data_IF_222654479943
#
_entry.id   IF_222654479943
#
_cell.length_a   1.000
_cell.length_b   1.000
_cell.length_c   1.000
_cell.angle_alpha   90.00
_cell.angle_beta   90.00
_cell.angle_gamma   90.00
#
_symmetry.space_group_name_H-M   'P 1'
#
loop_
_entity.id
_entity.type
_entity.pdbx_description
1 polymer ?
#
# COMPACT_ATOMS: atom_id res chain seq x y z
N UNK A 1 -19.21 11.88 30.79
CA UNK A 1 -20.63 12.90 31.16
C UNK A 1 -21.50 12.61 30.10
N UNK A 2 -22.67 12.26 30.83
CA UNK A 2 -23.65 11.52 29.34
C UNK A 2 -24.07 12.78 28.59
N UNK A 3 -24.56 12.81 27.36
CA UNK A 3 -24.81 13.73 26.04
C UNK A 3 -25.96 14.41 26.79
N UNK A 4 -27.21 13.81 27.84
CA UNK A 4 -28.28 13.86 28.32
C UNK A 4 -28.05 14.74 29.98
N UNK A 5 -26.95 14.84 30.43
CA UNK A 5 -26.51 15.67 31.39
C UNK A 5 -25.94 16.54 31.19
N UNK A 6 -25.49 16.51 30.04
CA UNK A 6 -25.12 18.00 29.30
C UNK A 6 -26.09 18.86 28.81
N UNK A 7 -26.96 18.10 28.19
CA UNK A 7 -27.90 19.34 27.68
C UNK A 7 -28.82 19.65 29.12
N UNK A 8 -28.85 18.15 30.06
CA UNK A 8 -29.96 19.47 31.12
C UNK A 8 -29.37 20.23 31.59
N UNK A 9 -28.31 20.23 31.62
CA UNK A 9 -26.83 21.57 32.68
C UNK A 9 -26.67 22.77 31.40
N UNK A 10 -26.66 22.41 30.59
CA UNK A 10 -27.26 23.50 29.84
C UNK A 10 -28.61 24.27 29.76
N UNK A 11 -29.77 23.69 29.98
CA UNK A 11 -31.32 23.88 29.96
C UNK A 11 -31.57 24.79 31.07
N UNK A 12 -30.27 24.54 32.43
CA UNK A 12 -30.78 25.07 33.34
C UNK A 12 -29.77 26.59 33.32
N UNK A 13 -28.99 26.20 32.69
CA UNK A 13 -28.15 27.88 32.52
C UNK A 13 -28.66 28.95 31.95
N UNK A 14 -29.20 28.13 30.39
CA UNK A 14 -29.70 29.49 30.04
C UNK A 14 -31.16 29.61 30.24
N UNK A 15 -31.50 28.95 31.21
CA UNK A 15 -32.63 28.98 32.13
C UNK A 15 -32.64 30.03 33.21
N UNK A 16 -31.33 30.10 34.24
CA UNK A 16 -30.86 31.15 35.08
C UNK A 16 -30.35 32.45 33.91
N UNK A 17 -29.45 32.55 32.77
CA UNK A 17 -29.43 33.46 32.07
C UNK A 17 -30.60 34.29 31.47
N UNK A 18 -31.83 33.50 30.68
CA UNK A 18 -33.37 34.44 30.59
C UNK A 18 -33.53 34.87 31.89
N UNK A 19 -33.65 34.06 33.11
CA UNK A 19 -34.15 34.83 34.45
C UNK A 19 -33.56 36.38 34.30
N UNK A 20 -32.28 36.11 34.57
CA UNK A 20 -31.44 37.66 34.81
C UNK A 20 -31.88 38.66 33.79
N UNK A 21 -32.07 38.05 32.45
CA UNK A 21 -32.45 38.94 31.44
C UNK A 21 -34.10 39.54 31.82
N UNK A 22 -34.60 38.79 32.14
CA UNK A 22 -36.42 39.45 32.87
C UNK A 22 -35.86 40.21 33.57
N UNK A 23 -35.46 39.61 34.75
CA UNK A 23 -35.19 40.82 36.08
C UNK A 23 -34.76 41.81 35.65
N UNK A 24 -33.53 42.53 34.42
CA UNK A 24 -33.41 43.25 34.14
C UNK A 24 -34.54 44.33 33.05
N UNK A 25 -34.97 43.48 32.40
CA UNK A 25 -36.47 44.30 32.20
C UNK A 25 -37.25 44.88 32.60
N UNK A 26 -37.73 43.83 34.05
CA UNK A 26 -38.69 44.21 35.26
C UNK A 26 -37.74 45.76 35.92
N UNK A 27 -36.41 45.86 35.96
CA UNK A 27 -35.91 47.04 36.20
C UNK A 27 -36.71 48.34 35.38
N UNK A 28 -35.87 48.37 33.82
CA UNK A 28 -36.58 48.85 32.99
C UNK A 28 -37.86 49.46 32.84
N UNK A 29 -38.98 48.35 33.28
CA UNK A 29 -39.86 48.49 32.97
C UNK A 29 -40.90 49.17 34.12
N UNK A 30 -40.32 49.01 35.42
CA UNK A 30 -41.02 49.54 36.74
C UNK A 30 -40.13 51.67 36.46
N UNK A 31 -38.92 51.73 35.88
CA UNK A 31 -38.68 52.66 35.72
C UNK A 31 -39.31 53.37 34.44
N UNK A 32 -39.68 53.25 33.31
CA UNK A 32 -40.45 53.42 32.31
C UNK A 32 -41.83 54.31 32.71
N UNK A 33 -42.26 52.92 33.90
CA UNK A 33 -43.47 53.19 34.13
C UNK A 33 -43.97 54.46 35.32
N UNK A 34 -42.96 54.13 35.98
CA UNK A 34 -42.64 55.45 37.01
C UNK A 34 -42.45 56.58 36.40
N UNK A 35 -41.60 56.94 35.40
CA UNK A 35 -41.49 58.01 34.53
C UNK A 35 -42.68 58.27 33.68
N UNK A 36 -43.03 57.94 32.97
CA UNK A 36 -44.60 57.88 32.42
C UNK A 36 -45.87 58.60 33.00
N UNK A 37 -45.88 57.96 34.77
CA UNK A 37 -46.50 58.65 35.62
C UNK A 37 -45.96 59.73 36.29
N UNK A 38 -44.83 60.25 36.24
CA UNK A 38 -44.49 61.34 36.62
C UNK A 38 -44.96 62.58 35.60
N UNK A 39 -44.19 61.96 34.33
CA UNK A 39 -44.62 63.20 32.92
C UNK A 39 -46.14 63.46 33.03
N UNK A 40 -47.34 62.86 33.20
CA UNK A 40 -48.55 62.47 33.47
C UNK A 40 -49.34 63.20 34.47
N UNK A 41 -48.46 63.62 35.43
CA UNK A 41 -48.70 64.39 36.62
C UNK A 41 -48.53 65.36 36.16
N UNK A 42 -47.57 65.65 35.79
CA UNK A 42 -47.02 67.58 35.18
C UNK A 42 -48.36 68.39 34.15
N UNK A 43 -48.65 66.91 33.30
CA UNK A 43 -49.56 67.66 32.98
C UNK A 43 -51.01 67.80 33.02
N UNK A 44 -51.45 68.04 34.61
CA UNK A 44 -52.92 67.81 35.04
C UNK A 44 -53.81 66.56 34.69
N UNK A 45 -52.97 65.76 34.17
CA UNK A 45 -53.91 64.53 33.78
C UNK A 45 -54.63 63.40 34.70
N UNK A 46 -53.31 63.23 35.80
CA UNK A 46 -53.41 62.27 36.87
C UNK A 46 -54.44 63.03 38.70
N UNK A 47 -55.40 62.87 38.31
CA UNK A 47 -56.49 63.05 39.27
C UNK A 47 -56.38 61.93 40.84
N UNK A 48 -54.97 61.08 40.42
CA UNK A 48 -54.63 60.19 41.34
C UNK A 48 -53.48 60.50 42.24
N UNK A 49 -53.60 60.36 43.90
CA UNK A 49 -52.56 60.35 44.45
C UNK A 49 -51.21 59.82 43.91
N UNK A 50 -49.83 60.40 43.93
CA UNK A 50 -48.66 60.00 43.49
C UNK A 50 -48.32 58.94 44.37
N UNK A 51 -48.68 58.95 45.85
CA UNK A 51 -48.09 57.61 46.68
C UNK A 51 -48.68 56.43 46.30
N UNK A 52 -49.58 55.96 45.41
CA UNK A 52 -50.45 54.80 44.93
C UNK A 52 -49.47 53.69 43.93
N UNK A 53 -48.93 54.93 42.46
CA UNK A 53 -48.01 54.32 42.18
C UNK A 53 -47.09 54.18 42.75
N UNK A 54 -46.23 55.06 43.48
CA UNK A 54 -44.98 54.69 44.55
C UNK A 54 -45.26 53.63 45.18
N UNK A 55 -46.21 53.79 45.66
CA UNK A 55 -46.39 52.20 46.35
C UNK A 55 -46.64 50.49 45.93
N UNK A 56 -47.05 50.39 44.43
CA UNK A 56 -47.09 49.09 43.54
C UNK A 56 -45.47 49.01 43.13
N UNK A 57 -44.87 50.11 42.98
CA UNK A 57 -43.42 50.10 42.45
C UNK A 57 -42.79 50.20 43.42
N UNK A 58 -42.61 50.31 44.67
CA UNK A 58 -42.08 50.20 45.43
C UNK A 58 -41.86 48.05 46.39
N UNK A 59 -43.35 47.71 46.00
CA UNK A 59 -43.53 46.68 46.12
C UNK A 59 -42.88 45.24 45.13
N UNK A 60 -43.11 46.39 44.04
CA UNK A 60 -42.61 45.31 42.79
C UNK A 60 -41.02 45.23 42.77
N UNK A 61 -40.64 46.38 43.21
CA UNK A 61 -38.78 46.56 43.28
C UNK A 61 -38.62 45.65 44.42
N UNK A 62 -39.05 45.94 45.71
CA UNK A 62 -38.76 44.55 46.84
C UNK A 62 -39.18 43.33 46.30
N UNK A 63 -40.32 42.67 45.50
CA UNK A 63 -39.88 41.37 45.11
C UNK A 63 -38.66 41.07 44.02
N UNK A 64 -38.40 42.21 43.10
CA UNK A 64 -37.67 42.33 42.28
C UNK A 64 -36.42 41.56 43.03
N UNK A 65 -35.72 42.45 43.46
CA UNK A 65 -34.41 42.31 44.64
C UNK A 65 -34.65 41.10 45.50
N UNK A 66 -35.69 40.71 45.97
CA UNK A 66 -35.58 39.31 46.55
C UNK A 66 -35.30 37.98 45.91
N UNK A 67 -36.26 37.70 44.47
CA UNK A 67 -35.75 37.63 43.53
C UNK A 67 -34.04 36.94 42.83
N UNK A 68 -33.81 38.29 43.13
CA UNK A 68 -32.09 38.84 42.54
C UNK A 68 -31.37 38.19 43.64
N UNK A 69 -31.38 37.92 45.19
CA UNK A 69 -30.99 37.97 45.76
C UNK A 69 -31.03 36.21 46.54
N UNK A 70 -31.86 35.69 45.79
CA UNK A 70 -32.59 34.34 45.53
C UNK A 70 -31.00 33.70 44.37
N UNK A 71 -31.30 34.86 43.61
CA UNK A 71 -30.16 34.18 42.11
C UNK A 71 -28.80 34.45 42.49
N UNK A 72 -28.37 35.13 43.18
CA UNK A 72 -27.01 35.34 43.56
C UNK A 72 -26.15 34.33 44.71
N UNK A 73 -27.40 34.06 45.42
CA UNK A 73 -27.36 33.04 46.34
C UNK A 73 -27.36 31.33 45.81
N UNK A 74 -27.46 31.50 44.30
CA UNK A 74 -27.85 29.84 43.90
C UNK A 74 -28.67 29.29 44.61
N UNK A 75 -29.96 30.03 45.03
CA UNK A 75 -31.13 29.19 46.01
C UNK A 75 -32.19 29.14 44.86
N UNK A 76 -31.68 29.71 43.22
CA UNK A 76 -33.35 29.83 42.32
C UNK A 76 -33.06 28.62 42.18
N UNK A 77 -35.00 28.27 41.75
CA UNK A 77 -35.68 27.02 41.56
C UNK A 77 -36.70 27.70 39.84
N UNK A 78 -36.85 26.57 39.37
CA UNK A 78 -37.68 26.96 38.41
C UNK A 78 -38.98 27.68 38.64
N UNK A 79 -40.00 26.52 39.51
CA UNK A 79 -41.04 27.75 40.27
C UNK A 79 -40.88 29.25 40.89
N UNK A 80 -39.64 29.54 41.12
CA UNK A 80 -39.27 30.51 41.31
C UNK A 80 -39.68 32.08 39.68
N UNK A 81 -39.36 31.49 39.19
CA UNK A 81 -39.47 32.16 37.76
C UNK A 81 -40.82 31.98 37.51
N UNK A 82 -41.90 30.93 37.53
CA UNK A 82 -43.33 30.88 37.41
C UNK A 82 -44.29 31.35 38.20
N UNK A 83 -43.82 31.55 39.33
CA UNK A 83 -44.49 32.14 40.24
C UNK A 83 -44.29 34.17 40.35
N UNK A 84 -43.17 34.33 39.68
CA UNK A 84 -42.88 36.38 39.26
C UNK A 84 -44.11 36.62 38.60
N UNK A 85 -44.24 35.88 37.48
CA UNK A 85 -45.45 36.07 36.58
C UNK A 85 -46.86 36.35 37.02
N UNK A 86 -47.86 35.93 37.91
CA UNK A 86 -48.90 36.47 38.46
C UNK A 86 -48.76 37.35 39.07
N UNK A 87 -47.69 37.29 39.96
CA UNK A 87 -47.02 38.78 40.63
C UNK A 87 -46.84 40.08 39.76
N UNK A 88 -46.49 39.87 38.65
CA UNK A 88 -46.14 41.47 38.05
C UNK A 88 -47.53 41.26 37.39
N UNK A 89 -48.31 40.54 37.40
CA UNK A 89 -49.72 41.11 36.20
C UNK A 89 -50.60 41.52 37.47
N UNK A 90 -50.56 41.11 39.11
CA UNK A 90 -51.24 41.62 40.09
C UNK A 90 -51.12 42.92 40.29
N UNK A 91 -49.18 42.99 40.53
CA UNK A 91 -48.77 44.03 40.57
C UNK A 91 -49.33 45.54 39.66
N UNK A 92 -49.46 45.15 38.14
CA UNK A 92 -49.67 45.94 37.03
C UNK A 92 -51.21 46.10 37.23
N UNK A 93 -52.18 45.24 37.37
CA UNK A 93 -53.60 45.41 37.53
C UNK A 93 -53.89 45.89 39.14
N UNK A 94 -53.08 46.20 39.85
CA UNK A 94 -53.56 46.52 41.20
C UNK A 94 -53.53 47.97 41.26
N UNK A 95 -52.44 48.40 40.29
CA UNK A 95 -51.98 49.71 39.65
C UNK A 95 -53.01 50.34 38.81
N UNK A 96 -53.46 49.66 38.03
CA UNK A 96 -54.79 49.98 36.96
C UNK A 96 -56.19 49.99 37.56
N UNK A 97 -56.42 49.84 38.87
CA UNK A 97 -57.81 49.65 39.53
C UNK A 97 -57.25 50.41 40.57
N UNK A 98 -56.29 51.37 41.23
CA UNK A 98 -56.04 52.17 42.55
C UNK A 98 -55.92 53.10 41.67
N UNK A 99 -55.83 53.19 40.36
CA UNK A 99 -55.33 54.86 39.16
C UNK A 99 -56.48 55.54 38.80
N UNK A 100 -58.25 54.55 39.12
CA UNK A 100 -59.35 54.93 38.87
C UNK A 100 -59.40 55.20 37.28
N UNK A 101 -60.21 56.15 36.80
CA UNK A 101 -60.19 56.55 35.48
C UNK A 101 -58.98 56.01 34.47
N UNK A 102 -57.55 56.42 34.75
CA UNK A 102 -56.66 56.92 34.14
C UNK A 102 -55.72 55.23 34.25
N UNK A 103 -56.93 54.21 34.99
CA UNK A 103 -56.34 52.95 34.75
C UNK A 103 -56.03 52.37 33.63
N UNK A 104 -56.28 52.73 32.51
CA UNK A 104 -55.96 52.40 31.16
C UNK A 104 -54.55 52.61 30.64
N UNK A 105 -53.81 53.44 31.06
CA UNK A 105 -52.23 53.22 30.65
C UNK A 105 -51.74 52.00 31.55
N UNK A 106 -52.26 51.31 32.15
CA UNK A 106 -51.53 49.24 32.31
C UNK A 106 -51.59 49.30 30.98
N UNK A 107 -52.38 49.21 30.29
CA UNK A 107 -52.50 48.43 29.09
C UNK A 107 -51.52 48.64 28.01
N UNK A 108 -50.64 49.38 27.87
CA UNK A 108 -49.31 49.65 27.32
C UNK A 108 -48.28 48.78 28.05
N UNK A 109 -48.31 49.26 29.25
CA UNK A 109 -46.86 47.99 29.93
C UNK A 109 -47.48 46.61 30.14
N UNK A 110 -48.75 46.67 30.30
CA UNK A 110 -49.53 45.12 29.84
C UNK A 110 -48.39 44.35 28.59
N UNK A 111 -48.77 44.46 27.76
CA UNK A 111 -48.35 44.84 26.12
C UNK A 111 -46.85 44.79 26.06
N UNK A 112 -46.30 45.26 26.96
CA UNK A 112 -44.90 45.84 26.92
C UNK A 112 -44.30 44.11 27.46
N UNK A 113 -44.76 43.81 28.85
CA UNK A 113 -44.41 42.79 29.65
C UNK A 113 -44.70 41.54 28.94
N UNK A 114 -45.99 41.14 27.72
CA UNK A 114 -45.68 40.04 27.23
C UNK A 114 -44.57 40.45 26.32
N UNK A 115 -44.97 41.09 25.52
CA UNK A 115 -43.89 40.99 24.46
C UNK A 115 -42.50 40.58 24.97
N UNK A 116 -41.41 41.33 25.99
CA UNK A 116 -40.56 40.84 26.84
C UNK A 116 -40.42 39.37 27.39
N UNK A 117 -41.40 38.73 27.28
CA UNK A 117 -41.67 37.11 27.42
C UNK A 117 -41.88 36.40 26.44
N UNK A 118 -42.22 37.00 25.50
CA UNK A 118 -43.01 36.53 24.01
C UNK A 118 -41.29 36.17 23.52
N UNK A 119 -40.04 36.55 23.83
CA UNK A 119 -38.37 36.88 23.34
C UNK A 119 -38.02 35.48 24.15
N UNK A 120 -38.05 34.56 23.46
CA UNK A 120 -37.34 32.88 24.10
C UNK A 120 -38.62 32.30 25.34
N UNK A 121 -39.42 32.56 25.61
CA UNK A 121 -40.22 32.12 26.86
C UNK A 121 -41.49 32.05 26.38
N UNK A 122 -42.00 31.70 25.05
CA UNK A 122 -43.07 31.76 24.65
C UNK A 122 -44.66 31.79 25.70
N UNK A 123 -44.09 30.42 26.28
CA UNK A 123 -44.91 29.48 27.53
C UNK A 123 -45.39 30.41 28.28
N UNK A 124 -44.02 31.24 28.51
CA UNK A 124 -44.60 32.22 30.03
C UNK A 124 -44.94 33.55 29.61
N UNK A 125 -45.54 34.02 28.26
CA UNK A 125 -46.14 34.91 27.60
C UNK A 125 -47.16 35.05 27.50
N UNK A 126 -47.49 33.63 27.12
CA UNK A 126 -49.23 32.97 27.18
C UNK A 126 -49.77 33.04 28.44
N UNK A 127 -48.93 32.60 29.46
CA UNK A 127 -49.51 32.87 31.31
C UNK A 127 -49.90 34.28 30.98
N UNK A 128 -48.72 35.05 31.01
CA UNK A 128 -48.78 36.36 31.42
C UNK A 128 -50.03 37.13 30.55
N UNK A 129 -50.13 36.80 29.33
CA UNK A 129 -51.57 37.31 28.54
C UNK A 129 -52.71 36.91 29.54
N UNK A 130 -52.60 35.06 29.32
CA UNK A 130 -53.77 34.85 30.41
C UNK A 130 -54.49 35.30 31.53
N UNK A 131 -53.32 35.46 32.57
CA UNK A 131 -53.46 35.99 33.36
C UNK A 131 -53.65 37.80 33.52
N UNK A 132 -53.67 38.10 32.41
CA UNK A 132 -54.24 39.89 32.35
C UNK A 132 -55.27 39.90 31.50
N UNK A 133 -55.54 38.37 31.03
CA UNK A 133 -57.01 38.86 30.11
C UNK A 133 -58.05 38.90 31.39
N UNK A 134 -57.84 37.89 32.43
CA UNK A 134 -59.08 38.06 33.87
C UNK A 134 -58.29 38.91 34.56
N UNK A 135 -57.09 39.30 34.68
CA UNK A 135 -57.18 40.70 36.18
C UNK A 135 -57.50 41.62 35.89
N UNK A 136 -56.91 42.13 34.26
CA UNK A 136 -56.91 43.35 33.65
C UNK A 136 -58.39 43.94 34.05
N UNK A 137 -59.35 43.47 33.41
CA UNK A 137 -60.84 43.84 33.27
C UNK A 137 -61.77 43.68 34.25
N UNK A 138 -61.13 42.76 35.51
CA UNK A 138 -61.61 43.19 36.58
C UNK A 138 -60.59 44.34 37.55
N UNK A 139 -59.51 44.24 37.44
CA UNK A 139 -59.45 45.94 38.45
C UNK A 139 -59.76 47.03 37.70
N UNK A 140 -59.84 47.10 36.18
CA UNK A 140 -60.57 48.17 35.44
C UNK A 140 -62.38 48.43 36.21
N UNK A 141 -62.61 47.45 36.42
CA UNK A 141 -64.45 47.42 36.94
C UNK A 141 -64.38 47.68 38.56
N UNK A 142 -63.27 47.19 39.55
CA UNK A 142 -63.38 47.65 40.53
C UNK A 142 -62.95 49.19 41.30
N UNK A 143 -61.90 49.48 40.38
CA UNK A 143 -61.41 50.99 39.85
C UNK A 143 -62.04 51.91 39.57
N UNK A 144 -62.82 51.78 38.84
CA UNK A 144 -64.05 52.88 38.83
C UNK A 144 -65.21 52.63 39.14
N UNK A 145 -65.46 51.64 39.96
CA UNK A 145 -66.90 52.23 40.67
C UNK A 145 -67.24 52.88 41.84
N UNK A 146 -66.01 53.38 42.29
CA UNK A 146 -66.13 54.46 43.43
C UNK A 146 -65.87 56.15 42.71
N UNK A 147 -65.39 56.06 41.25
CA UNK A 147 -65.53 57.22 40.13
C UNK A 147 -66.72 57.99 40.23
N UNK A 148 -66.55 59.44 39.67
CA UNK A 148 -68.03 59.69 39.48
C UNK A 148 -68.48 59.41 38.20
N UNK A 149 -68.05 59.58 37.22
CA UNK A 149 -68.10 58.97 36.02
C UNK A 149 -67.99 57.26 35.95
N UNK A 150 -68.46 56.37 36.17
CA UNK A 150 -68.46 54.98 36.11
C UNK A 150 -68.62 54.91 34.73
N UNK A 151 -67.34 54.10 34.00
CA UNK A 151 -67.08 53.88 32.48
C UNK A 151 -67.63 52.99 32.36
N UNK A 152 -68.25 52.88 30.74
CA UNK A 152 -69.33 52.09 30.52
C UNK A 152 -68.31 50.54 30.22
N UNK A 153 -69.04 49.94 30.18
CA UNK A 153 -68.73 48.16 30.05
C UNK A 153 -68.24 48.38 28.52
N UNK A 154 -68.70 49.13 27.85
CA UNK A 154 -68.15 48.89 26.38
C UNK A 154 -66.97 49.53 26.33
N UNK A 155 -66.14 50.70 26.89
CA UNK A 155 -64.74 51.17 26.91
C UNK A 155 -64.20 49.81 27.48
N UNK A 156 -64.44 49.01 28.67
CA UNK A 156 -63.53 48.32 29.01
C UNK A 156 -63.54 47.14 28.21
N UNK A 157 -64.71 46.69 27.45
CA UNK A 157 -64.50 45.48 26.35
C UNK A 157 -63.35 46.15 25.19
N UNK A 158 -63.62 47.61 25.01
CA UNK A 158 -62.70 47.73 23.82
C UNK A 158 -60.87 48.13 24.40
N UNK A 159 -60.92 48.16 25.51
CA UNK A 159 -59.62 47.71 25.97
C UNK A 159 -59.29 46.59 26.22
N UNK A 160 -60.24 45.48 25.89
CA UNK A 160 -59.70 44.24 26.54
C UNK A 160 -59.31 43.64 24.81
N UNK A 161 -60.21 44.01 24.09
CA UNK A 161 -59.54 43.67 22.14
C UNK A 161 -58.70 44.46 22.19
N UNK A 162 -58.40 45.39 22.09
CA UNK A 162 -56.47 46.14 22.13
C UNK A 162 -55.58 45.03 22.75
N UNK A 163 -56.16 44.56 24.45
CA UNK A 163 -55.24 43.72 24.99
C UNK A 163 -55.04 42.50 24.08
N UNK A 164 -55.91 41.67 23.79
CA UNK A 164 -55.33 40.78 22.62
C UNK A 164 -55.33 40.74 21.59
N UNK A 165 -55.86 41.75 20.66
CA UNK A 165 -55.08 41.91 19.36
C UNK A 165 -53.42 42.10 19.34
N UNK A 166 -53.30 42.96 20.12
CA UNK A 166 -51.82 43.81 20.87
C UNK A 166 -50.56 42.54 21.60
N UNK A 167 -51.30 41.74 22.25
CA UNK A 167 -50.78 40.74 22.93
C UNK A 167 -50.09 39.38 21.83
N UNK A 168 -51.59 39.14 21.17
CA UNK A 168 -51.42 38.08 20.65
C UNK A 168 -50.44 38.50 19.10
N UNK A 169 -50.13 39.81 18.35
CA UNK A 169 -49.12 39.84 17.68
C UNK A 169 -47.85 39.70 18.56
N UNK A 170 -47.53 40.38 20.24
CA UNK A 170 -46.38 40.44 20.48
C UNK A 170 -45.99 38.61 20.61
N UNK A 171 -47.06 38.01 20.35
CA UNK A 171 -46.37 36.48 20.57
C UNK A 171 -45.88 35.72 19.53
N UNK A 172 -46.49 36.08 18.05
CA UNK A 172 -46.03 35.26 17.47
C UNK A 172 -44.79 35.93 16.27
N UNK A 173 -44.08 37.59 16.51
CA UNK A 173 -43.02 37.84 16.05
C UNK A 173 -41.52 36.84 16.63
N UNK A 174 -41.73 36.89 18.27
CA UNK A 174 -40.25 36.32 19.03
C UNK A 174 -40.28 34.76 18.81
N UNK A 175 -41.88 33.74 18.79
CA UNK A 175 -41.91 33.04 18.32
C UNK A 175 -41.31 32.32 17.13
N UNK A 176 -41.88 32.78 15.74
CA UNK A 176 -41.32 32.63 14.99
C UNK A 176 -39.32 32.16 14.56
N UNK A 177 -38.66 33.49 14.79
CA UNK A 177 -37.51 33.68 15.13
C UNK A 177 -37.03 32.76 16.13
N UNK A 178 -37.53 32.63 17.41
CA UNK A 178 -37.02 31.12 18.22
C UNK A 178 -37.07 29.77 17.13
N UNK A 179 -38.02 29.61 16.90
CA UNK A 179 -38.41 28.28 16.36
C UNK A 179 -37.86 28.17 14.82
N UNK A 180 -37.27 29.14 14.28
CA UNK A 180 -35.97 28.91 12.82
C UNK A 180 -35.13 28.33 13.51
N UNK A 181 -34.20 29.24 14.79
CA UNK A 181 -33.23 29.17 15.19
C UNK A 181 -32.87 27.57 15.80
N UNK A 182 -34.01 27.58 16.45
CA UNK A 182 -34.22 26.03 16.87
C UNK A 182 -33.75 25.07 15.80
N UNK A 183 -34.39 25.26 14.42
CA UNK A 183 -34.37 24.36 13.28
C UNK A 183 -33.17 24.09 12.93
N UNK A 184 -32.15 25.55 12.87
CA UNK A 184 -31.05 25.65 12.86
C UNK A 184 -30.17 24.80 13.37
N UNK A 185 -30.21 25.03 14.85
CA UNK A 185 -29.79 24.58 15.83
C UNK A 185 -29.62 22.73 15.66
N UNK A 186 -30.90 22.69 15.53
CA UNK A 186 -31.16 20.89 15.28
C UNK A 186 -30.60 20.01 13.95
N UNK A 187 -30.63 21.09 12.66
CA UNK A 187 -29.42 20.45 11.73
C UNK A 187 -28.22 20.90 12.12
N UNK A 188 -27.32 21.44 12.47
CA UNK A 188 -26.39 21.35 13.13
C UNK A 188 -25.74 20.29 14.06
N UNK A 189 -26.92 19.96 15.19
CA UNK A 189 -26.49 18.67 15.60
C UNK A 189 -26.65 17.31 15.05
N UNK A 190 -26.89 17.35 13.58
CA UNK A 190 -27.28 16.73 12.76
C UNK A 190 -25.98 16.56 12.21
N UNK A 191 -25.21 17.31 11.61
CA UNK A 191 -23.96 17.43 11.37
C UNK A 191 -23.21 17.28 11.93
N UNK A 192 -23.00 16.79 13.28
CA UNK A 192 -22.47 17.00 14.65
C UNK A 192 -22.55 15.45 14.53
N UNK A 193 -23.19 14.78 14.30
CA UNK A 193 -23.28 13.18 14.16
C UNK A 193 -22.69 12.61 12.87
N UNK A 194 -22.70 13.49 11.86
CA UNK A 194 -22.31 12.94 10.27
C UNK A 194 -22.78 13.13 9.51
N UNK A 195 -24.28 13.65 9.34
CA UNK A 195 -25.08 13.26 8.84
C UNK A 195 -25.36 14.97 7.85
N UNK A 196 -24.33 14.94 7.22
CA UNK A 196 -24.51 16.22 5.85
C UNK A 196 -25.30 16.14 4.51
N UNK A 197 -26.43 15.30 5.02
CA UNK A 197 -27.29 15.09 3.78
C UNK A 197 -27.92 16.45 4.16
N UNK A 198 -28.38 16.71 5.46
CA UNK A 198 -29.12 17.62 5.85
C UNK A 198 -29.56 19.22 5.35
N UNK A 199 -30.61 19.48 4.50
CA UNK A 199 -30.81 20.74 4.06
C UNK A 199 -31.61 21.50 5.22
N UNK A 200 -31.08 23.07 5.42
CA UNK A 200 -31.76 24.00 6.54
C UNK A 200 -32.95 24.47 5.34
N UNK A 201 -34.01 25.21 5.50
CA UNK A 201 -34.47 26.32 4.92
C UNK A 201 -33.98 27.67 4.65
N UNK A 202 -33.70 28.54 3.35
CA UNK A 202 -33.15 29.35 3.45
C UNK A 202 -34.36 30.56 3.00
N UNK A 203 -35.47 30.42 2.67
CA UNK A 203 -36.50 31.00 1.89
C UNK A 203 -36.71 32.43 2.42
N UNK A 204 -36.51 32.52 3.81
CA UNK A 204 -36.75 34.23 4.55
C UNK A 204 -35.46 35.01 4.22
N UNK A 205 -35.68 36.38 3.81
CA UNK A 205 -34.65 36.80 3.37
C UNK A 205 -34.04 38.30 4.74
N UNK A 206 -33.89 37.26 5.52
CA UNK A 206 -33.61 37.91 7.07
C UNK A 206 -31.89 37.25 7.59
N UNK A 207 -31.28 37.63 8.46
CA UNK A 207 -30.20 37.17 9.04
C UNK A 207 -30.43 35.09 9.01
N UNK A 208 -31.50 35.21 9.65
CA UNK A 208 -31.59 33.20 10.10
C UNK A 208 -31.55 32.94 8.30
N UNK A 209 -32.15 33.77 7.74
CA UNK A 209 -32.02 32.84 6.36
C UNK A 209 -30.98 32.45 6.02
N UNK A 210 -29.52 34.05 5.68
CA UNK A 210 -28.83 33.90 5.44
C UNK A 210 -27.89 32.71 6.34
N UNK A 211 -28.18 32.73 7.53
CA UNK A 211 -27.26 31.72 8.11
C UNK A 211 -27.87 30.07 7.95
N UNK A 212 -28.81 30.02 7.17
CA UNK A 212 -29.10 28.34 6.91
C UNK A 212 -29.02 28.19 5.58
N UNK A 213 -28.08 29.31 4.62
CA UNK A 213 -27.88 29.12 3.35
C UNK A 213 -26.11 28.88 3.39
N UNK A 214 -25.46 29.52 4.53
CA UNK A 214 -24.29 29.46 4.70
C UNK A 214 -24.01 27.90 5.40
N UNK A 215 -24.98 27.16 6.36
CA UNK A 215 -24.95 26.22 6.74
C UNK A 215 -24.60 25.27 6.05
N UNK A 216 -25.83 25.15 4.61
CA UNK A 216 -25.70 24.37 3.88
C UNK A 216 -24.52 24.33 2.74
N UNK A 217 -24.05 25.50 2.75
CA UNK A 217 -23.26 25.28 2.32
C UNK A 217 -21.70 24.75 2.43
N UNK A 218 -21.57 25.11 4.12
CA UNK A 218 -20.74 24.51 4.87
C UNK A 218 -21.20 22.48 4.98
N UNK A 219 -22.40 22.03 4.81
CA UNK A 219 -23.07 21.04 5.46
C UNK A 219 -22.49 20.12 3.26
N UNK A 220 -22.93 20.81 2.44
CA UNK A 220 -21.91 20.54 0.99
C UNK A 220 -20.68 20.54 1.15
N UNK A 221 -20.16 21.51 1.45
CA UNK A 221 -18.33 21.31 1.36
C UNK A 221 -17.67 20.37 2.28
N UNK A 222 -18.42 20.30 3.51
CA UNK A 222 -18.04 18.95 4.39
C UNK A 222 -18.00 17.58 3.57
N UNK A 223 -19.43 17.58 3.36
CA UNK A 223 -20.29 16.39 2.98
C UNK A 223 -19.01 15.77 1.52
N UNK A 224 -18.63 16.85 0.49
CA UNK A 224 -18.01 16.67 -0.36
C UNK A 224 -16.48 16.19 -0.10
N UNK A 225 -15.99 16.71 0.78
CA UNK A 225 -14.71 16.32 1.68
C UNK A 225 -14.93 15.06 1.89
N UNK A 226 -15.52 14.62 2.69
CA UNK A 226 -15.77 13.02 3.04
C UNK A 226 -16.49 12.20 2.14
N UNK A 227 -16.65 12.16 0.81
CA UNK A 227 -17.16 11.36 -0.25
C UNK A 227 -15.68 11.12 -0.88
N UNK A 228 -14.67 12.72 -1.31
CA UNK A 228 -13.41 12.04 -1.86
C UNK A 228 -12.63 11.34 -1.18
N UNK A 229 -12.42 11.41 0.70
CA UNK A 229 -11.62 10.81 1.64
C UNK A 229 -12.03 9.49 1.02
N UNK A 230 -13.41 8.84 1.11
CA UNK A 230 -14.06 7.74 1.23
C UNK A 230 -13.31 7.26 -0.47
N UNK A 231 -13.46 7.72 -1.41
CA UNK A 231 -13.01 7.24 -2.82
C UNK A 231 -11.48 7.01 -3.09
N UNK A 232 -10.80 7.71 -2.20
CA UNK A 232 -9.45 7.52 -2.15
C UNK A 232 -9.10 6.51 -1.17
N UNK A 233 -9.70 6.38 -0.07
CA UNK A 233 -9.39 4.94 0.77
C UNK A 233 -9.62 3.99 0.03
N UNK A 234 -11.33 3.66 -0.94
CA UNK A 234 -11.19 2.55 -1.62
C UNK A 234 -9.87 2.74 -2.81
N UNK A 235 -9.53 3.88 -3.56
CA UNK A 235 -8.38 3.37 -4.57
C UNK A 235 -7.37 2.92 -3.98
N UNK A 236 -6.98 3.34 -2.66
CA UNK A 236 -5.91 2.95 -1.76
C UNK A 236 -5.57 1.58 -1.79
N UNK A 237 -7.13 1.19 -1.40
CA UNK A 237 -7.08 -0.27 -0.69
C UNK A 237 -7.52 -1.40 -2.15
N UNK A 238 -7.21 -0.72 -3.27
CA UNK A 238 -7.20 -1.52 -4.31
C UNK A 238 -5.92 -1.40 -4.94
N UNK A 239 -5.20 -0.71 -4.42
CA UNK A 239 -3.81 -0.40 -4.76
C UNK A 239 -3.11 -1.26 -4.13
N UNK A 240 -3.49 -1.83 -2.61
CA UNK A 240 -2.82 -2.21 -1.79
C UNK A 240 -2.59 -3.87 -2.01
N UNK A 241 -3.99 -4.12 -2.58
CA UNK A 241 -4.34 -5.24 -3.25
C UNK A 241 -3.61 -5.79 -4.45
N UNK A 242 -3.47 -4.69 -5.27
CA UNK A 242 -2.82 -5.08 -6.37
C UNK A 242 -1.09 -5.41 -5.58
N UNK A 243 -0.97 -4.17 -5.26
CA UNK A 243 0.72 -4.43 -4.87
C UNK A 243 1.00 -5.66 -4.17
N UNK A 244 0.18 -6.29 -3.05
CA UNK A 244 0.32 -7.71 -2.15
C UNK A 244 0.18 -8.84 -3.40
N UNK A 245 -0.43 -8.46 -4.68
CA UNK A 245 -0.48 -9.46 -5.64
C UNK A 245 0.68 -9.66 -6.15
N UNK A 246 0.92 -8.49 -7.05
CA UNK A 246 3.10 -8.38 -7.35
C UNK A 246 3.68 -8.96 -6.05
N UNK A 247 3.76 -8.41 -5.17
CA UNK A 247 4.70 -9.25 -4.21
C UNK A 247 4.74 -10.85 -4.35
N UNK A 248 3.62 -10.99 -4.30
CA UNK A 248 3.22 -12.51 -4.45
C UNK A 248 4.06 -13.24 -5.50
N UNK A 249 4.04 -12.36 -6.67
CA UNK A 249 4.41 -12.90 -7.93
C UNK A 249 6.19 -12.80 -8.31
N UNK A 250 6.66 -11.83 -7.35
CA UNK A 250 7.53 -11.47 -7.17
C UNK A 250 8.54 -12.51 -6.43
N UNK A 251 7.90 -12.87 -5.33
CA UNK A 251 8.62 -14.42 -4.55
C UNK A 251 8.87 -15.44 -4.87
N UNK A 252 7.28 -15.51 -5.54
CA UNK A 252 7.74 -17.12 -6.37
C UNK A 252 8.47 -17.18 -7.73
N UNK A 253 9.15 -16.05 -8.18
CA UNK A 253 10.11 -15.50 -9.03
C UNK A 253 11.50 -16.14 -8.19
N UNK A 254 11.59 -15.42 -7.01
CA UNK A 254 12.86 -15.38 -6.40
C UNK A 254 12.87 -16.94 -5.90
N UNK A 255 11.66 -17.57 -5.89
CA UNK A 255 12.06 -19.22 -5.17
C UNK A 255 12.65 -19.97 -6.46
N UNK A 256 11.68 -19.90 -8.05
CA UNK A 256 12.50 -20.37 -9.28
C UNK A 256 13.65 -19.96 -9.20
N UNK A 257 14.23 -18.76 -9.21
CA UNK A 257 15.72 -18.30 -8.64
C UNK A 257 16.33 -19.09 -8.15
N UNK A 258 15.90 -19.16 -6.52
CA UNK A 258 16.74 -20.01 -5.85
C UNK A 258 16.81 -21.49 -6.51
N UNK A 259 15.80 -22.01 -6.71
CA UNK A 259 15.66 -23.43 -7.81
C UNK A 259 16.81 -23.53 -8.72
N UNK A 260 16.87 -22.30 -10.01
CA UNK A 260 17.74 -22.35 -10.92
C UNK A 260 19.40 -22.16 -10.85
N UNK A 261 19.27 -21.34 -9.63
CA UNK A 261 20.74 -21.06 -9.05
C UNK A 261 21.72 -22.49 -8.36
N UNK A 262 20.46 -23.18 -7.99
CA UNK A 262 20.98 -24.67 -6.73
C UNK A 262 21.36 -25.81 -8.35
N UNK A 263 20.53 -25.81 -8.94
CA UNK A 263 20.70 -26.27 -10.29
C UNK A 263 22.07 -26.26 -11.05
N UNK A 264 22.26 -25.09 -11.52
CA UNK A 264 23.17 -24.45 -11.92
C UNK A 264 24.90 -24.74 -11.06
N UNK A 265 24.40 -24.39 -10.26
CA UNK A 265 26.03 -24.59 -9.18
C UNK A 265 26.49 -26.00 -9.39
N UNK A 266 25.12 -27.30 -9.10
CA UNK A 266 25.07 -28.57 -9.00
C UNK A 266 26.14 -29.21 -10.87
N UNK A 267 25.43 -28.36 -11.51
CA UNK A 267 25.83 -28.99 -13.54
C UNK A 267 27.18 -28.32 -13.16
N UNK A 268 27.72 -26.80 -12.97
CA UNK A 268 28.88 -26.35 -13.01
C UNK A 268 30.11 -27.38 -12.20
N UNK A 269 29.36 -27.96 -11.14
CA UNK A 269 30.10 -28.83 -9.74
C UNK A 269 30.67 -30.04 -10.89
N UNK A 270 29.89 -30.42 -11.81
CA UNK A 270 30.14 -31.94 -12.90
C UNK A 270 30.91 -31.48 -14.13
N UNK A 271 30.50 -30.37 -14.36
CA UNK A 271 31.68 -29.58 -15.57
C UNK A 271 33.47 -29.17 -14.66
N UNK A 272 33.46 -29.22 -13.45
CA UNK A 272 34.72 -28.89 -13.28
C UNK A 272 35.39 -30.04 -12.86
N UNK A 273 34.67 -31.41 -12.67
CA UNK A 273 34.60 -32.78 -12.50
C UNK A 273 35.29 -33.50 -13.92
N UNK A 274 34.24 -33.00 -14.73
CA UNK A 274 34.76 -33.54 -16.64
C UNK A 274 36.25 -32.81 -16.77
N UNK A 275 36.25 -31.98 -16.07
CA UNK A 275 37.60 -31.01 -17.07
C UNK A 275 38.65 -31.59 -16.30
N UNK A 276 38.47 -31.58 -14.98
CA UNK A 276 39.64 -31.87 -14.00
C UNK A 276 40.23 -33.54 -14.67
N UNK A 277 38.77 -34.45 -15.00
CA UNK A 277 39.40 -35.86 -15.78
C UNK A 277 39.59 -35.68 -16.71
N UNK A 278 39.18 -34.50 -18.07
CA UNK A 278 40.14 -34.34 -19.01
C UNK A 278 41.35 -33.76 -18.68
N UNK A 279 41.93 -33.17 -18.06
CA UNK A 279 43.12 -32.97 -17.74
C UNK A 279 44.21 -34.23 -17.43
N UNK A 280 43.52 -34.73 -16.94
CA UNK A 280 44.27 -36.38 -15.94
C UNK A 280 43.94 -37.02 -17.44
N UNK A 281 43.53 -37.05 -18.31
CA UNK A 281 43.99 -38.04 -19.47
C UNK A 281 44.40 -37.57 -20.46
N UNK A 282 45.02 -36.15 -20.43
CA UNK A 282 45.32 -35.44 -21.22
C UNK A 282 46.92 -35.65 -20.64
N UNK A 283 47.67 -35.25 -19.46
CA UNK A 283 48.66 -35.75 -18.87
C UNK A 283 48.80 -37.16 -19.43
N UNK A 284 48.05 -38.50 -19.00
CA UNK A 284 48.31 -39.75 -19.24
C UNK A 284 48.48 -40.22 -21.03
N UNK A 285 47.67 -39.08 -21.72
CA UNK A 285 47.92 -39.63 -22.93
C UNK A 285 49.47 -38.72 -23.22
N UNK A 286 49.99 -37.48 -23.37
CA UNK A 286 51.34 -36.91 -22.97
C UNK A 286 52.56 -37.96 -22.69
N UNK A 287 52.38 -38.38 -21.79
CA UNK A 287 52.84 -39.39 -20.92
C UNK A 287 53.30 -40.73 -22.09
N UNK A 288 52.22 -41.37 -22.22
CA UNK A 288 51.91 -42.47 -23.26
C UNK A 288 52.83 -42.07 -24.21
N UNK A 289 52.68 -40.88 -24.95
CA UNK A 289 53.13 -40.26 -26.28
C UNK A 289 55.09 -40.30 -26.11
N UNK A 290 55.38 -39.49 -25.07
CA UNK A 290 56.69 -39.99 -24.63
C UNK A 290 57.21 -41.22 -24.35
N UNK A 291 56.56 -42.19 -23.87
CA UNK A 291 56.78 -44.01 -24.03
C UNK A 291 56.91 -44.13 -25.70
N UNK A 292 55.91 -43.79 -26.26
CA UNK A 292 55.79 -44.32 -28.14
C UNK A 292 56.86 -43.76 -28.25
N UNK A 293 57.63 -42.57 -28.31
CA UNK A 293 58.36 -41.85 -29.15
C UNK A 293 59.77 -42.40 -28.52
N UNK A 294 59.81 -42.50 -27.21
CA UNK A 294 61.25 -43.31 -26.76
C UNK A 294 61.11 -44.80 -27.53
N UNK A 295 60.25 -45.68 -27.43
CA UNK A 295 59.82 -47.07 -28.18
C UNK A 295 60.54 -46.94 -29.56
N UNK A 296 60.05 -46.08 -30.31
CA UNK A 296 60.50 -45.20 -31.50
C UNK A 296 60.94 -45.41 -31.78
N UNK A 297 61.97 -44.50 -31.32
CA UNK A 297 63.78 -44.17 -31.39
C UNK A 297 64.41 -45.30 -31.05
N UNK A 298 63.89 -46.10 -30.20
CA UNK A 298 64.99 -47.65 -29.83
C UNK A 298 64.87 -48.18 -31.00
N UNK A 299 63.85 -48.36 -31.42
CA UNK A 299 63.54 -49.51 -32.89
C UNK A 299 64.19 -48.93 -33.85
N UNK A 300 64.23 -47.78 -34.29
CA UNK A 300 64.55 -47.25 -35.22
C UNK A 300 66.29 -47.31 -35.01
N UNK A 301 66.95 -47.42 -33.62
CA UNK A 301 68.16 -47.37 -33.23
C UNK A 301 68.80 -49.31 -34.18
N UNK A 302 67.92 -50.39 -33.57
CA UNK A 302 68.24 -51.39 -33.84
C UNK A 302 67.54 -52.22 -35.04
N UNK A 303 66.70 -51.59 -36.02
CA UNK A 303 66.61 -51.41 -37.57
C UNK A 303 67.83 -50.78 -38.22
N UNK A 304 68.32 -49.71 -37.60
CA UNK A 304 70.02 -49.25 -38.02
C UNK A 304 70.85 -50.62 -37.66
N UNK A 305 70.97 -50.99 -36.46
CA UNK A 305 72.03 -51.81 -36.33
C UNK A 305 71.98 -53.05 -37.13
N UNK A 306 70.24 -53.47 -37.15
CA UNK A 306 70.23 -54.85 -38.65
C UNK A 306 70.77 -54.65 -39.33
N UNK A 307 70.31 -53.41 -40.35
CA UNK A 307 70.94 -52.95 -41.48
C UNK A 307 72.08 -53.11 -41.90
N UNK A 308 72.86 -52.75 -40.59
CA UNK A 308 74.60 -52.55 -40.67
C UNK A 308 74.93 -54.31 -40.83
N UNK A 309 74.68 -54.70 -39.98
CA UNK A 309 74.94 -55.95 -39.82
C UNK A 309 74.56 -56.97 -40.87
N UNK A 310 73.42 -56.59 -41.88
CA UNK A 310 73.03 -57.17 -42.88
C UNK A 310 73.82 -56.55 -44.43
N UNK A 311 74.28 -55.60 -44.08
CA UNK A 311 75.63 -55.32 -44.96
C UNK A 311 76.88 -55.67 -44.85
N UNK A 312 77.39 -56.15 -43.54
CA UNK A 312 78.45 -56.54 -43.50
C UNK A 312 78.47 -58.20 -43.43
N UNK A 313 77.32 -58.69 -43.70
CA UNK A 313 76.76 -60.28 -44.46
C UNK A 313 76.80 -60.14 -45.93
N UNK A 314 76.58 -59.01 -46.02
CA UNK A 314 76.13 -59.03 -48.10
C UNK A 314 77.67 -59.22 -48.46
N UNK A 315 78.57 -58.27 -47.78
CA UNK A 315 80.13 -58.31 -48.32
C UNK A 315 80.66 -59.68 -47.53
N UNK A 316 80.84 -60.00 -46.77
CA UNK A 316 80.92 -61.49 -46.74
C UNK A 316 80.64 -62.64 -47.29
N UNK A 317 79.42 -62.93 -48.16
CA UNK A 317 78.26 -63.09 -48.90
C UNK A 317 79.31 -63.12 -50.45
N UNK A 318 79.47 -61.82 -50.83
CA UNK A 318 80.35 -61.42 -51.80
C UNK A 318 81.36 -61.51 -51.86
N UNK A 319 82.44 -61.89 -51.16
CA UNK A 319 83.46 -62.34 -50.72
C UNK A 319 83.53 -63.50 -51.09
N UNK A 320 82.70 -64.45 -50.17
CA UNK A 320 82.74 -65.92 -50.60
C UNK A 320 82.21 -66.54 -52.08
N UNK A 321 81.38 -65.62 -52.37
CA UNK A 321 81.30 -65.55 -54.16
C UNK A 321 82.39 -65.73 -54.50
N UNK A 322 83.08 -64.44 -54.84
CA UNK A 322 84.10 -64.33 -55.56
C UNK A 322 85.69 -65.67 -54.83
N UNK A 323 85.49 -66.35 -53.74
CA UNK A 323 86.38 -67.14 -53.70
C UNK A 323 86.03 -68.21 -54.37
N UNK A 324 84.43 -68.84 -54.56
CA UNK A 324 84.01 -69.72 -54.84
C UNK A 324 84.36 -69.70 -56.72
N UNK A 325 83.83 -68.46 -57.18
CA UNK A 325 84.64 -68.27 -58.69
C UNK A 325 85.97 -68.61 -58.94
N UNK A 326 86.82 -68.40 -57.97
CA UNK A 326 88.55 -68.47 -58.08
C UNK A 326 88.43 -70.54 -58.12
N UNK A 327 87.71 -70.61 -57.16
CA UNK A 327 87.64 -72.01 -57.21
C UNK A 327 87.41 -73.01 -57.87
N UNK A 328 86.20 -72.53 -58.30
CA UNK A 328 86.19 -73.02 -59.98
C UNK A 328 86.61 -72.79 -60.93
N UNK A 329 87.07 -71.85 -60.91
CA UNK A 329 88.41 -71.56 -62.32
C UNK A 329 89.81 -72.93 -62.20
N UNK A 330 90.20 -72.51 -60.76
CA UNK A 330 91.65 -73.64 -60.45
C UNK A 330 90.57 -75.02 -61.17
N UNK A 331 89.38 -75.63 -60.52
CA UNK A 331 88.97 -76.75 -60.53
C UNK A 331 88.89 -76.73 -62.17
N UNK A 332 88.30 -75.99 -63.04
CA UNK A 332 88.77 -76.64 -64.46
C UNK A 332 89.95 -76.52 -64.69
N UNK A 333 90.79 -75.90 -64.49
CA UNK A 333 92.68 -76.03 -64.85
C UNK A 333 92.81 -76.98 -64.65
N UNK A 334 92.67 -77.80 -63.40
CA UNK A 334 92.34 -79.26 -62.99
C UNK A 334 92.32 -80.48 -63.72
N UNK A 335 90.46 -80.32 -64.42
CA UNK A 335 90.20 -81.06 -65.22
C UNK A 335 91.01 -81.15 -66.54
N UNK A 336 91.27 -79.91 -67.33
CA UNK A 336 92.15 -79.69 -67.98
C UNK A 336 93.82 -80.33 -68.01
N UNK A 337 94.20 -80.14 -67.12
CA UNK A 337 95.66 -80.82 -66.71
C UNK A 337 94.77 -82.45 -66.45
N UNK A 338 94.21 -82.96 -65.78
CA UNK A 338 93.61 -84.02 -66.25
C UNK A 338 93.51 -84.76 -67.61
N UNK A 339 92.70 -84.31 -68.35
CA UNK A 339 92.69 -84.73 -69.47
C UNK A 339 93.68 -84.35 -70.54
N UNK A 340 95.18 -83.40 -70.35
CA UNK A 340 96.38 -83.40 -70.64
C UNK A 340 97.02 -85.13 -70.06
N UNK A 341 97.13 -85.26 -69.05
CA UNK A 341 97.20 -86.35 -68.57
C UNK A 341 96.65 -87.92 -68.98
N UNK A 342 95.69 -87.79 -69.31
CA UNK A 342 94.53 -89.28 -70.43
C UNK A 342 95.35 -89.00 -71.55
N UNK A 343 95.11 -87.99 -72.16
CA UNK A 343 95.93 -87.91 -73.66
C UNK A 343 97.04 -88.59 -73.50
N UNK A 344 98.22 -88.01 -72.29
CA UNK A 344 99.35 -88.69 -72.11
C UNK A 344 99.85 -89.78 -71.97
N UNK A 345 98.79 -90.72 -71.47
CA UNK A 345 98.22 -92.14 -70.79
C UNK A 345 98.12 -92.79 -72.59
N UNK A 346 96.95 -92.41 -73.06
CA UNK A 346 97.17 -92.31 -74.83
C UNK A 346 97.82 -92.98 -75.98
N UNK A 347 98.73 -91.81 -75.81
CA UNK A 347 100.15 -91.71 -76.50
C UNK A 347 101.41 -92.75 -75.60
N UNK A 348 101.24 -93.00 -74.32
CA UNK A 348 101.77 -94.42 -74.30
C UNK A 348 101.36 -95.72 -74.14
N UNK A 349 100.24 -95.69 -73.65
CA UNK A 349 99.57 -97.02 -74.48
C UNK A 349 99.64 -97.58 -75.87
N UNK A 350 100.03 -96.41 -76.79
CA UNK A 350 100.15 -96.55 -77.94
C UNK A 350 101.67 -97.24 -78.40
N UNK A 351 102.56 -96.33 -77.37
CA UNK A 351 104.05 -96.84 -77.75
C UNK A 351 104.23 -98.56 -76.96
N UNK A 352 103.46 -98.78 -75.84
CA UNK A 352 103.53 -99.72 -75.67
C UNK A 352 102.85 -101.07 -76.69
N UNK A 353 101.81 -100.68 -77.43
CA UNK A 353 101.32 -101.87 -78.56
C UNK A 353 102.34 -101.92 -79.80
N UNK A 354 102.80 -100.58 -80.28
CA UNK A 354 104.12 -100.73 -80.69
C UNK A 354 105.29 -101.41 -80.41
N UNK A 355 105.81 -101.75 -79.03
CA UNK A 355 106.39 -102.73 -78.28
C UNK A 355 105.94 -103.83 -78.56
N UNK A 356 105.05 -104.38 -78.15
CA UNK A 356 104.30 -105.76 -78.08
C UNK A 356 104.42 -105.84 -80.01
N UNK A 357 104.21 -105.25 -81.03
CA UNK A 357 103.91 -105.51 -82.45
C UNK A 357 105.71 -105.66 -82.58
N UNK A 358 106.80 -105.03 -82.45
CA UNK A 358 107.91 -105.29 -82.36
C UNK A 358 108.19 -106.74 -81.74
N UNK A 359 108.42 -106.69 -80.58
CA UNK A 359 108.14 -108.43 -79.68
C UNK A 359 107.80 -109.46 -80.33
N UNK A 360 106.52 -109.32 -80.88
CA UNK A 360 106.04 -109.86 -82.04
C UNK A 360 106.55 -110.57 -83.37
N UNK A 361 107.12 -109.49 -83.91
CA UNK A 361 108.00 -109.59 -85.42
C UNK A 361 109.22 -110.07 -84.93
N UNK A 362 110.10 -109.94 -83.49
CA UNK A 362 111.33 -110.09 -83.29
C UNK A 362 110.83 -111.98 -82.89
N UNK A 363 109.97 -112.22 -82.25
CA UNK A 363 109.18 -113.43 -82.23
C UNK A 363 109.68 -114.44 -83.47
N UNK A 364 108.90 -113.76 -84.29
CA UNK A 364 108.83 -114.53 -85.96
C UNK A 364 110.38 -114.59 -86.42
N UNK A 365 111.10 -113.67 -86.16
CA UNK A 365 112.45 -113.62 -87.17
C UNK A 365 112.93 -114.48 -85.75
N UNK A 366 112.75 -114.72 -85.03
CA UNK A 366 113.85 -115.76 -84.13
C UNK A 366 113.18 -116.97 -84.32
N UNK A 367 112.17 -117.46 -84.37
CA UNK A 367 111.55 -118.67 -84.80
C UNK A 367 112.42 -119.30 -86.40
N UNK A 368 112.10 -118.25 -87.31
CA UNK A 368 112.36 -118.41 -88.54
C UNK A 368 113.74 -118.88 -88.54
N UNK A 369 115.19 -117.86 -87.88
CA UNK A 369 116.77 -118.06 -87.11
C UNK A 369 116.66 -119.90 -87.19
N UNK A 370 115.84 -119.89 -85.91
CA UNK A 370 115.86 -121.06 -84.83
C UNK A 370 115.39 -122.56 -86.24
N UNK A 371 115.08 -122.37 -86.98
CA UNK A 371 114.18 -123.47 -88.36
C UNK A 371 115.58 -123.61 -88.91
N UNK A 372 116.43 -122.25 -89.63
CA UNK A 372 117.31 -122.19 -90.71
C UNK A 372 118.74 -123.14 -89.73
N UNK A 373 118.57 -122.52 -88.53
CA UNK A 373 120.21 -123.33 -87.78
C UNK A 373 119.98 -124.65 -87.70
N UNK A 374 118.67 -125.08 -87.57
CA UNK A 374 118.63 -126.58 -87.59
C UNK A 374 118.92 -126.96 -88.87
N UNK A 375 118.79 -126.61 -89.70
CA UNK A 375 119.06 -127.24 -90.91
C UNK A 375 119.72 -127.35 -92.11
N UNK A 376 121.33 -126.24 -91.25
CA UNK A 376 122.52 -126.44 -91.84
C UNK A 376 123.81 -127.04 -90.71
N UNK A 377 123.17 -127.71 -90.17
CA UNK A 377 124.81 -128.64 -89.74
C UNK A 377 125.71 -127.98 -88.85
N UNK A 378 126.91 -128.82 -88.96
CA UNK A 378 128.16 -128.41 -88.08
C UNK A 378 128.87 -126.99 -88.79
N UNK A 379 128.21 -126.12 -89.22
CA UNK A 379 128.38 -125.25 -90.05
C UNK A 379 127.84 -124.05 -89.69
N UNK A 380 126.76 -124.30 -88.59
CA UNK A 380 125.57 -123.76 -88.07
C UNK A 380 125.35 -123.02 -86.60
N UNK A 381 126.06 -123.25 -85.99
CA UNK A 381 126.56 -122.61 -84.63
C UNK A 381 126.22 -121.32 -84.37
#
# INVERSE_FOLDING_TARGET
>A
MDIHELFARESHLAMEARHAQVVRNRWLMLFISSAILVLYRFSDGLAVALWIPFATTLVSAVVNTAFQLLLRRGRFREWHFWAAIPLDVLAITTWAAASGASGSLALPVLIFAISTYALGLPRAAQLFLAYSLVAYPAARYFGTAGASERLSVVGIAAEMVILVAAGTLSLQAPASVTRRLRRVRHGLARMEQGDFSVRLSSRSMDDIGFLSASVNSMAQTVGGMVEAIQHQAEALAGLAHETASTAGEVQASAEMIGYTTEELAEETRKQLALVAGSAEAAEAAAAGSLVLSRSATESAGDARGLADQARAHAERAGRSGALLVELGSDFRGSVESMRALEAAGGRVSGFVTAIQEIARQTNLLALNAAIEAARAGEQGR
#
